data_IF_069257930464
#
_entry.id   IF_069257930464
#
_cell.length_a   1.000
_cell.length_b   1.000
_cell.length_c   1.000
_cell.angle_alpha   90.00
_cell.angle_beta   90.00
_cell.angle_gamma   90.00
#
_symmetry.space_group_name_H-M   'P 1'
#
loop_
_entity.id
_entity.type
_entity.pdbx_description
1 polymer ?
#
# COMPACT_ATOMS: atom_id res chain seq x y z
N UNK A 1 -51.74 19.46 6.03
CA UNK A 1 -50.17 20.15 6.93
C UNK A 1 -49.30 20.02 5.88
N UNK A 2 -49.22 20.53 5.02
CA UNK A 2 -48.19 20.14 4.09
C UNK A 2 -46.42 20.76 4.74
N UNK A 3 -45.49 20.18 4.85
CA UNK A 3 -44.31 20.44 5.38
C UNK A 3 -43.76 21.05 3.98
N UNK A 4 -43.46 22.69 4.07
CA UNK A 4 -42.57 23.51 2.90
C UNK A 4 -41.02 23.28 3.57
N UNK A 5 -40.85 22.76 3.09
CA UNK A 5 -38.76 22.07 3.01
C UNK A 5 -38.28 23.30 1.90
N UNK A 6 -37.95 24.61 2.90
CA UNK A 6 -37.01 25.97 2.55
C UNK A 6 -35.75 25.16 1.81
N UNK A 7 -35.90 26.07 0.09
CA UNK A 7 -34.56 25.61 -0.34
C UNK A 7 -33.21 25.71 0.36
N UNK A 8 -33.13 26.68 0.62
CA UNK A 8 -32.01 26.93 2.03
C UNK A 8 -31.41 25.18 2.10
N UNK A 9 -32.29 24.77 3.12
CA UNK A 9 -31.87 23.18 3.42
C UNK A 9 -31.54 22.10 2.13
N UNK A 10 -32.25 22.27 0.90
CA UNK A 10 -32.10 21.14 0.10
C UNK A 10 -30.15 21.38 -0.42
N UNK A 11 -29.85 22.38 -0.63
CA UNK A 11 -28.61 22.65 -0.73
C UNK A 11 -27.38 22.37 0.06
N UNK A 12 -27.41 22.82 1.57
CA UNK A 12 -26.43 22.68 2.28
C UNK A 12 -26.06 20.82 2.50
N UNK A 13 -27.66 19.91 2.22
CA UNK A 13 -27.01 18.56 2.47
C UNK A 13 -26.78 18.25 0.96
N UNK A 14 -26.85 18.75 -0.46
CA UNK A 14 -26.15 18.37 -1.89
C UNK A 14 -24.59 18.66 -1.55
N UNK A 15 -24.42 20.00 -0.49
CA UNK A 15 -22.84 20.06 -0.11
C UNK A 15 -21.96 19.70 0.33
N UNK A 16 -23.02 18.82 1.51
CA UNK A 16 -22.10 17.86 2.31
C UNK A 16 -21.85 16.18 2.05
N UNK A 17 -22.64 15.86 0.87
CA UNK A 17 -22.81 14.61 0.05
C UNK A 17 -21.41 15.20 -1.15
N UNK A 18 -21.56 15.83 -1.84
CA UNK A 18 -20.29 16.62 -2.79
C UNK A 18 -18.89 16.63 -1.73
N UNK A 19 -19.22 16.72 -0.72
CA UNK A 19 -17.64 17.30 0.41
C UNK A 19 -17.35 15.62 0.81
N UNK A 20 -18.45 15.30 0.80
CA UNK A 20 -17.82 13.61 1.31
C UNK A 20 -17.98 12.74 0.29
N UNK A 21 -17.82 12.73 -1.36
CA UNK A 21 -17.56 12.24 -2.23
C UNK A 21 -16.08 12.70 -2.67
N UNK A 22 -15.25 14.20 -2.43
CA UNK A 22 -14.28 14.08 -3.15
C UNK A 22 -13.34 13.58 -1.93
N UNK A 23 -13.39 13.10 -0.85
CA UNK A 23 -12.67 12.34 -0.17
C UNK A 23 -12.03 11.10 -0.31
N UNK A 24 -13.11 10.15 -1.38
CA UNK A 24 -12.95 8.80 -1.82
C UNK A 24 -12.14 8.82 -3.10
N UNK A 25 -10.97 8.35 -2.87
CA UNK A 25 -10.00 8.27 -4.44
C UNK A 25 -10.86 7.96 -4.88
N UNK A 26 -10.08 8.26 -7.21
CA UNK A 26 -10.98 7.86 -8.04
C UNK A 26 -10.54 6.20 -8.53
N UNK A 27 -11.31 5.03 -8.51
CA UNK A 27 -10.77 3.58 -8.68
C UNK A 27 -9.99 3.87 -9.41
N UNK A 28 -9.03 2.87 -9.78
CA UNK A 28 -7.75 2.89 -10.81
C UNK A 28 -8.02 1.49 -11.44
N UNK A 29 -7.42 1.52 -12.90
CA UNK A 29 -7.62 0.11 -13.03
C UNK A 29 -6.10 -0.80 -12.79
N UNK A 30 -6.44 -1.94 -12.18
CA UNK A 30 -4.93 -2.52 -12.36
C UNK A 30 -4.84 -3.72 -13.84
N UNK A 31 -3.45 -3.87 -14.03
CA UNK A 31 -3.04 -4.25 -14.73
C UNK A 31 -3.30 -6.05 -14.67
N UNK A 32 -3.86 -6.27 -13.53
CA UNK A 32 -4.17 -7.61 -13.24
C UNK A 32 -5.69 -7.87 -12.40
N UNK A 33 -5.38 -9.24 -11.79
CA UNK A 33 -6.65 -9.36 -11.04
C UNK A 33 -5.60 -9.90 -9.43
N UNK A 34 -6.45 -9.06 -8.03
CA UNK A 34 -5.83 -9.30 -6.98
C UNK A 34 -6.84 -10.54 -5.99
N UNK A 35 -6.06 -11.18 -5.30
CA UNK A 35 -7.04 -12.03 -4.37
C UNK A 35 -6.60 -11.90 -3.55
N UNK A 36 -6.99 -11.54 -2.09
CA UNK A 36 -6.54 -11.51 -0.86
C UNK A 36 -7.37 -12.47 0.21
N UNK A 37 -6.72 -12.59 0.70
CA UNK A 37 -6.86 -14.04 2.21
C UNK A 37 -6.24 -12.67 3.44
N UNK A 38 -6.69 -13.27 4.53
CA UNK A 38 -5.97 -12.35 5.98
C UNK A 38 -7.00 -13.01 7.51
N UNK A 39 -6.30 -14.14 8.04
CA UNK A 39 -6.52 -14.38 8.97
C UNK A 39 -6.68 -14.12 10.12
N UNK A 40 -7.02 -13.10 11.53
CA UNK A 40 -6.84 -12.82 12.14
C UNK A 40 -6.00 -13.87 13.36
N UNK A 41 -5.05 -13.43 14.35
CA UNK A 41 -4.78 -14.56 15.33
C UNK A 41 -4.39 -14.17 16.81
N UNK A 42 -4.18 -15.22 17.79
CA UNK A 42 -4.18 -14.14 19.11
C UNK A 42 -2.97 -13.47 18.99
N UNK A 43 -1.91 -13.40 18.51
CA UNK A 43 -0.50 -12.55 19.03
C UNK A 43 -0.98 -11.23 18.41
N UNK A 44 -2.15 -11.05 18.68
CA UNK A 44 -2.13 -9.37 18.36
C UNK A 44 -1.80 -9.19 16.64
N UNK A 45 -2.43 -9.90 15.96
CA UNK A 45 -1.98 -9.70 14.12
C UNK A 45 -3.09 -10.30 13.16
N UNK A 46 -2.22 -10.59 11.92
CA UNK A 46 -3.33 -11.07 10.90
C UNK A 46 -2.20 -12.33 9.97
N UNK A 47 -2.12 -13.63 9.34
CA UNK A 47 -1.71 -14.12 8.20
C UNK A 47 -2.37 -14.04 7.01
N UNK A 48 -1.57 -13.28 6.17
CA UNK A 48 -2.03 -12.64 5.13
C UNK A 48 -1.60 -13.69 3.94
N UNK A 49 -2.41 -13.87 2.56
CA UNK A 49 -1.84 -13.59 1.18
C UNK A 49 -2.32 -12.60 0.69
N UNK A 50 -1.58 -11.32 -0.47
CA UNK A 50 -2.07 -11.13 -1.71
C UNK A 50 -1.03 -12.21 -2.47
N UNK A 51 -2.17 -12.61 -3.50
CA UNK A 51 -2.17 -12.60 -4.80
C UNK A 51 -2.25 -11.76 -6.08
N UNK A 52 -1.54 -11.39 -6.90
CA UNK A 52 -1.58 -10.51 -8.56
C UNK A 52 -1.14 -11.42 -8.99
N UNK A 53 -2.39 -11.71 -10.11
CA UNK A 53 -2.48 -12.15 -11.61
C UNK A 53 -2.49 -11.10 -12.84
N UNK A 54 -1.16 -11.03 -12.72
CA UNK A 54 -0.73 -10.10 -14.30
C UNK A 54 -0.95 -10.53 -15.54
N UNK A 55 -2.04 -9.65 -16.30
CA UNK A 55 -2.90 -9.52 -17.08
C UNK A 55 -2.13 -8.38 -18.05
N UNK A 56 -0.92 -8.89 -19.04
CA UNK A 56 -0.70 -7.80 -20.01
C UNK A 56 -1.83 -7.20 -20.70
N UNK A 57 -3.15 -8.04 -21.23
CA UNK A 57 -4.12 -7.13 -22.02
C UNK A 57 -5.21 -5.95 -21.06
N UNK A 58 -4.94 -6.39 -19.89
CA UNK A 58 -5.56 -5.28 -19.08
C UNK A 58 -5.05 -3.84 -18.83
N UNK A 59 -3.68 -4.23 -19.16
CA UNK A 59 -2.66 -2.84 -18.98
C UNK A 59 -2.96 -1.31 -20.64
N UNK A 60 -4.30 -1.07 -20.61
CA UNK A 60 -4.82 -0.53 -21.76
C UNK A 60 -3.93 0.35 -22.65
N UNK A 61 -3.47 -0.52 -23.59
CA UNK A 61 -2.53 0.08 -24.48
C UNK A 61 -0.80 0.15 -24.69
N UNK A 62 -0.97 -0.02 -23.56
CA UNK A 62 0.73 -0.26 -23.25
C UNK A 62 1.08 -1.48 -23.28
N UNK A 63 1.87 -2.29 -24.78
CA UNK A 63 2.14 -3.61 -24.98
C UNK A 63 3.15 -3.75 -23.88
N UNK A 64 3.00 -4.87 -22.32
CA UNK A 64 3.55 -4.58 -21.21
C UNK A 64 3.95 -6.42 -20.90
N UNK A 65 4.81 -6.87 -21.40
CA UNK A 65 5.12 -7.83 -20.90
C UNK A 65 6.35 -8.04 -19.49
N UNK A 66 6.43 -8.83 -19.10
CA UNK A 66 7.01 -8.88 -17.81
C UNK A 66 7.22 -10.50 -16.89
N UNK A 67 8.35 -10.41 -17.29
CA UNK A 67 8.64 -11.72 -16.74
C UNK A 67 9.03 -12.11 -14.77
N UNK A 68 9.29 -10.43 -14.04
CA UNK A 68 9.50 -10.64 -12.85
C UNK A 68 8.59 -9.78 -12.35
N UNK A 69 7.30 -10.04 -12.09
CA UNK A 69 6.29 -8.91 -11.28
C UNK A 69 6.83 -9.03 -9.32
N UNK A 70 7.24 -8.12 -8.87
CA UNK A 70 7.19 -8.38 -7.52
C UNK A 70 6.57 -6.98 -6.40
N UNK A 71 6.80 -6.94 -5.39
CA UNK A 71 6.13 -6.38 -4.80
C UNK A 71 6.96 -5.15 -4.14
N UNK A 72 5.96 -3.87 -3.85
CA UNK A 72 6.44 -2.84 -3.07
C UNK A 72 5.62 -2.48 -2.02
N UNK A 73 5.79 -2.63 -0.66
CA UNK A 73 4.54 -2.66 0.36
C UNK A 73 5.36 -1.48 1.13
N UNK A 74 4.25 -0.23 1.15
CA UNK A 74 4.15 0.52 2.31
C UNK A 74 3.20 0.30 3.48
N UNK A 75 3.29 0.80 4.38
CA UNK A 75 2.47 0.61 6.18
C UNK A 75 2.55 2.19 7.10
N UNK A 76 1.65 2.18 7.42
CA UNK A 76 1.38 3.27 8.62
C UNK A 76 0.99 2.48 9.94
N UNK A 77 1.22 2.40 10.77
CA UNK A 77 0.81 2.55 12.06
C UNK A 77 0.20 3.31 12.78
N UNK A 78 -1.38 3.05 13.58
CA UNK A 78 -1.03 4.77 14.27
C UNK A 78 -1.61 4.27 15.84
N UNK A 79 -1.40 4.85 16.53
CA UNK A 79 -2.42 4.49 18.08
C UNK A 79 -3.13 5.51 17.97
N UNK A 80 -4.77 4.55 18.25
CA UNK A 80 -5.69 5.27 17.30
C UNK A 80 -6.35 5.98 18.75
N UNK A 81 -5.68 6.02 20.09
CA UNK A 81 -6.38 7.11 20.74
C UNK A 81 -5.42 8.09 21.02
N UNK A 82 -4.11 8.27 20.49
CA UNK A 82 -3.50 9.35 20.81
C UNK A 82 -3.21 10.51 19.21
N UNK A 83 -3.21 9.38 18.48
CA UNK A 83 -2.80 9.37 17.17
C UNK A 83 -1.91 9.34 16.38
N UNK A 84 -0.75 8.97 17.53
CA UNK A 84 0.39 8.92 17.19
C UNK A 84 0.72 7.89 16.24
N UNK A 85 2.13 8.22 15.00
CA UNK A 85 2.22 7.02 14.28
C UNK A 85 3.23 6.39 15.38
N UNK A 86 3.21 4.74 14.86
CA UNK A 86 3.71 3.91 15.73
C UNK A 86 4.98 3.07 14.51
N UNK A 87 6.04 2.69 15.11
CA UNK A 87 7.11 1.77 14.25
C UNK A 87 8.14 1.04 15.00
N UNK A 88 8.59 0.14 14.45
CA UNK A 88 8.68 -1.03 15.20
C UNK A 88 10.13 -0.72 15.46
N UNK A 89 11.20 0.05 15.03
CA UNK A 89 12.52 0.50 14.70
C UNK A 89 12.64 1.88 14.55
N UNK A 90 14.34 1.99 15.01
CA UNK A 90 14.36 3.72 14.43
C UNK A 90 14.43 3.88 12.53
N UNK A 91 14.74 2.88 11.92
CA UNK A 91 15.01 2.46 10.84
C UNK A 91 13.91 2.61 10.10
N UNK A 92 12.67 2.50 10.70
CA UNK A 92 11.25 2.31 9.77
C UNK A 92 11.00 3.67 10.51
N UNK A 93 11.08 4.43 11.34
CA UNK A 93 10.77 6.09 11.50
C UNK A 93 11.78 7.10 11.19
N UNK A 94 13.15 6.72 10.75
CA UNK A 94 14.07 7.62 9.92
C UNK A 94 13.30 7.91 8.13
N UNK A 95 12.54 6.50 7.99
CA UNK A 95 11.87 6.93 6.49
C UNK A 95 10.58 7.12 6.11
N UNK A 96 9.88 7.54 7.87
CA UNK A 96 8.42 7.35 7.56
C UNK A 96 7.96 9.15 6.97
N UNK A 97 7.02 8.97 6.41
CA UNK A 97 6.79 10.69 5.71
C UNK A 97 6.25 11.33 6.62
N UNK A 98 6.79 13.15 6.96
CA UNK A 98 6.39 13.73 7.67
C UNK A 98 6.20 14.62 7.28
N UNK A 99 4.97 15.87 7.88
CA UNK A 99 5.40 16.96 7.11
C UNK A 99 4.80 17.07 6.10
N UNK A 100 4.09 16.33 5.23
CA UNK A 100 3.09 16.41 4.46
C UNK A 100 2.00 17.20 4.78
N UNK A 101 1.55 18.70 3.53
CA UNK A 101 0.59 19.14 3.61
C UNK A 101 -0.57 18.37 3.78
N UNK A 102 -0.58 17.51 3.07
CA UNK A 102 -2.30 16.53 2.93
C UNK A 102 -1.62 15.37 4.30
N UNK A 103 -2.68 15.71 5.15
CA UNK A 103 -2.22 14.72 6.55
C UNK A 103 -2.24 13.18 6.01
N UNK A 104 -3.45 12.53 5.01
CA UNK A 104 -3.66 11.50 4.80
C UNK A 104 -1.81 10.71 4.23
N UNK A 105 -0.92 11.62 3.94
CA UNK A 105 0.43 10.78 3.80
C UNK A 105 0.88 10.53 4.46
N UNK A 106 1.11 11.44 5.70
CA UNK A 106 1.71 11.37 7.05
C UNK A 106 1.92 9.88 7.82
N UNK A 107 2.93 9.33 8.05
CA UNK A 107 3.19 8.04 8.60
C UNK A 107 2.95 7.00 8.35
N UNK A 108 3.05 6.83 6.24
CA UNK A 108 3.56 6.38 5.62
C UNK A 108 4.85 5.89 5.45
N UNK A 109 5.21 4.65 5.81
CA UNK A 109 7.17 4.27 5.25
C UNK A 109 7.01 2.78 4.34
N UNK A 110 8.03 3.16 3.54
CA UNK A 110 8.24 1.42 2.49
C UNK A 110 8.50 0.29 3.80
N UNK A 111 7.46 -0.36 3.59
CA UNK A 111 7.83 -1.41 4.51
C UNK A 111 8.76 -2.50 4.54
N UNK A 112 9.96 -2.50 4.88
CA UNK A 112 11.61 -3.18 5.41
C UNK A 112 11.65 -3.61 6.04
N UNK A 113 12.46 -5.07 6.68
CA UNK A 113 12.68 -5.66 7.38
C UNK A 113 14.09 -4.39 7.74
N UNK A 114 14.69 -4.43 8.80
CA UNK A 114 15.48 -3.44 9.43
C UNK A 114 17.30 -4.22 8.99
N UNK A 115 18.28 -3.36 8.05
CA UNK A 115 19.70 -3.72 7.67
C UNK A 115 19.22 -4.32 6.13
N UNK A 116 18.32 -4.06 5.66
CA UNK A 116 17.85 -4.46 4.28
C UNK A 116 18.10 -3.64 3.58
N UNK A 117 19.16 -3.63 2.11
CA UNK A 117 19.59 -2.86 1.74
C UNK A 117 18.58 -2.34 0.58
N UNK A 118 17.82 -3.67 0.04
CA UNK A 118 16.45 -2.96 -1.30
C UNK A 118 15.46 -2.64 -0.27
N UNK A 119 14.56 -1.49 -0.80
CA UNK A 119 12.84 -1.50 -0.90
C UNK A 119 11.66 -2.23 -1.30
N UNK A 120 12.18 -3.58 -1.89
CA UNK A 120 11.57 -4.09 -2.90
C UNK A 120 11.08 -4.93 -1.90
N UNK A 121 9.65 -6.06 -1.11
CA UNK A 121 9.40 -6.38 0.17
C UNK A 121 9.99 -7.92 -0.37
N UNK A 122 10.37 -8.37 0.73
CA UNK A 122 11.15 -9.77 0.54
C UNK A 122 12.25 -9.88 -0.14
N UNK A 123 13.17 -8.80 -0.95
CA UNK A 123 14.31 -8.92 -1.76
C UNK A 123 15.52 -8.72 -0.88
N UNK A 124 16.23 -9.96 -0.69
CA UNK A 124 17.52 -9.93 -0.27
C UNK A 124 18.79 -9.52 -0.44
N UNK A 125 19.99 -8.68 0.00
CA UNK A 125 21.14 -7.80 -0.47
C UNK A 125 21.35 -8.92 -1.87
N UNK A 126 21.68 -9.94 -1.62
CA UNK A 126 22.31 -10.69 -3.04
C UNK A 126 21.34 -10.98 -3.85
N UNK A 127 20.33 -10.00 -4.11
CA UNK A 127 19.26 -10.09 -5.30
C UNK A 127 18.27 -11.03 -5.50
N UNK A 128 18.71 -12.30 -4.24
CA UNK A 128 17.11 -13.44 -4.18
C UNK A 128 16.21 -12.84 -3.61
N UNK A 129 15.01 -13.52 -3.52
CA UNK A 129 13.66 -13.22 -2.61
C UNK A 129 13.86 -14.38 -1.95
N UNK A 130 12.95 -13.73 -0.86
CA UNK A 130 12.36 -14.32 0.19
C UNK A 130 11.67 -15.19 -0.12
N UNK A 131 11.18 -16.12 0.82
CA UNK A 131 10.69 -17.52 0.85
C UNK A 131 8.35 -17.17 0.67
N UNK A 132 8.58 -15.68 1.32
CA UNK A 132 7.43 -14.70 1.81
C UNK A 132 7.01 -14.47 0.54
N UNK A 133 7.80 -14.40 -0.97
CA UNK A 133 7.26 -13.73 -1.68
C UNK A 133 7.60 -14.84 -3.12
N UNK A 134 6.43 -15.08 -4.03
CA UNK A 134 6.67 -16.10 -5.31
C UNK A 134 6.73 -14.49 -6.50
N UNK A 135 7.68 -14.56 -7.15
CA UNK A 135 7.66 -13.65 -8.78
C UNK A 135 6.70 -13.97 -8.90
N UNK A 136 6.11 -13.37 -9.55
CA UNK A 136 4.75 -13.41 -11.01
C UNK A 136 5.58 -13.26 -12.02
N UNK A 137 4.68 -13.47 -13.03
CA UNK A 137 5.08 -13.33 -14.84
C UNK A 137 4.19 -13.00 -15.53
N UNK A 138 3.73 -12.59 -16.69
CA UNK A 138 2.51 -12.76 -17.88
C UNK A 138 1.90 -14.11 -17.34
N UNK A 139 0.62 -14.17 -16.62
CA UNK A 139 -0.02 -14.53 -16.35
C UNK A 139 0.15 -15.87 -15.16
N UNK A 140 1.16 -15.66 -15.03
CA UNK A 140 1.94 -16.45 -13.53
C UNK A 140 1.92 -15.43 -11.93
N UNK A 141 0.96 -15.71 -11.08
CA UNK A 141 0.96 -15.10 -10.02
C UNK A 141 1.77 -15.02 -9.43
N UNK A 142 1.89 -13.48 -8.87
CA UNK A 142 2.97 -12.86 -7.75
C UNK A 142 2.02 -13.01 -6.79
N UNK A 143 3.01 -13.76 -5.33
CA UNK A 143 2.30 -13.76 -3.91
C UNK A 143 3.03 -13.08 -3.51
N UNK A 144 2.62 -12.59 -2.42
CA UNK A 144 2.86 -11.95 -1.10
C UNK A 144 2.60 -12.41 0.08
N UNK A 145 3.52 -13.33 1.01
CA UNK A 145 3.29 -13.72 2.31
C UNK A 145 3.06 -12.61 3.55
N UNK A 146 2.54 -12.46 4.36
CA UNK A 146 2.86 -11.39 5.26
C UNK A 146 2.15 -11.82 6.47
N UNK A 147 2.77 -11.41 7.84
CA UNK A 147 2.42 -12.10 9.26
C UNK A 147 2.31 -10.77 10.05
N UNK A 148 2.23 -9.27 9.55
CA UNK A 148 2.26 -8.29 10.81
C UNK A 148 1.60 -8.50 11.82
N UNK A 149 2.31 -8.94 13.60
CA UNK A 149 1.95 -8.77 14.40
C UNK A 149 2.74 -7.91 15.61
N UNK A 150 2.51 -8.01 16.93
CA UNK A 150 3.01 -7.51 17.81
C UNK A 150 2.84 -5.94 18.37
N UNK A 151 2.03 -5.69 17.61
CA UNK A 151 1.39 -3.53 18.40
C UNK A 151 0.55 -3.83 18.98
N UNK A 152 0.80 -2.63 20.27
CA UNK A 152 -0.16 -2.76 21.45
C UNK A 152 -1.51 -2.95 21.15
N UNK A 153 -2.46 -2.80 22.12
CA UNK A 153 -3.79 -2.44 22.05
C UNK A 153 -4.40 -0.80 21.07
N UNK A 154 -4.81 -1.07 21.07
CA UNK A 154 -5.60 0.21 20.15
C UNK A 154 -4.66 0.50 19.00
N UNK A 155 -3.66 -0.38 18.10
CA UNK A 155 -3.46 0.28 17.19
C UNK A 155 -4.18 -0.62 15.69
N UNK A 156 -4.18 0.52 15.27
CA UNK A 156 -4.32 0.59 13.70
C UNK A 156 -3.29 0.26 12.92
N UNK A 157 -3.68 -0.83 11.58
CA UNK A 157 -2.02 -1.42 11.07
C UNK A 157 -2.64 -0.87 9.15
N UNK A 158 -2.12 0.16 8.66
CA UNK A 158 -2.54 0.30 7.10
C UNK A 158 -1.44 -0.35 6.68
N UNK A 159 -1.78 -0.94 5.13
CA UNK A 159 -0.70 -1.71 4.25
C UNK A 159 -1.29 -1.09 3.01
N UNK A 160 0.01 -0.54 2.17
CA UNK A 160 -0.69 -0.78 0.52
C UNK A 160 0.45 -1.55 -0.22
N UNK A 161 0.12 -2.75 -1.18
CA UNK A 161 1.10 -3.17 -1.65
C UNK A 161 0.68 -3.03 -3.36
N UNK A 162 1.98 -3.20 -3.75
CA UNK A 162 1.77 -2.46 -5.37
C UNK A 162 2.97 -3.75 -6.01
N UNK A 163 2.28 -4.17 -6.88
CA UNK A 163 2.96 -4.93 -8.00
C UNK A 163 3.65 -4.08 -8.70
N UNK A 164 4.59 -4.50 -9.32
CA UNK A 164 5.89 -3.68 -10.35
C UNK A 164 6.66 -4.55 -11.07
N UNK A 165 6.64 -4.40 -11.87
CA UNK A 165 7.57 -5.06 -13.22
C UNK A 165 9.09 -4.47 -13.08
N UNK A 166 10.07 -5.26 -12.63
CA UNK A 166 11.51 -5.34 -12.59
C UNK A 166 12.55 -5.58 -13.72
N UNK A 167 12.17 -5.94 -14.83
CA UNK A 167 12.67 -6.46 -15.59
C UNK A 167 13.16 -5.22 -16.50
N UNK A 168 14.61 -4.88 -17.00
CA UNK A 168 14.89 -3.97 -17.69
C UNK A 168 14.86 -3.73 -18.66
N UNK A 169 14.17 -5.38 -19.45
CA UNK A 169 13.91 -4.83 -21.09
C UNK A 169 12.55 -4.81 -21.10
N UNK A 170 11.78 -4.84 -20.43
CA UNK A 170 10.25 -4.89 -20.16
C UNK A 170 9.90 -3.46 -20.57
N UNK A 171 8.86 -3.16 -21.64
CA UNK A 171 8.10 -2.18 -21.56
C UNK A 171 7.01 -1.36 -20.74
N UNK A 172 6.89 -1.76 -19.46
CA UNK A 172 6.50 -1.81 -18.32
C UNK A 172 7.67 -2.21 -17.40
N UNK A 173 8.69 -2.01 -17.52
CA UNK A 173 9.77 -1.73 -15.91
C UNK A 173 9.51 -0.37 -15.33
N UNK A 174 9.43 -0.89 -13.83
CA UNK A 174 9.16 0.18 -12.90
C UNK A 174 7.67 0.81 -12.92
N UNK A 175 6.80 0.21 -13.98
CA UNK A 175 5.34 0.72 -13.78
C UNK A 175 4.42 0.16 -12.54
N UNK A 176 3.63 0.80 -12.24
CA UNK A 176 2.85 0.71 -11.17
C UNK A 176 1.88 -0.44 -11.46
N UNK A 177 1.38 -1.86 -11.35
CA UNK A 177 0.54 -2.36 -11.98
C UNK A 177 -0.76 -2.36 -11.52
N UNK A 178 -0.96 -1.94 -10.22
CA UNK A 178 -2.12 -1.42 -9.16
C UNK A 178 -1.96 -1.50 -7.74
N UNK A 179 -2.66 -1.36 -7.09
CA UNK A 179 -2.48 -0.91 -5.60
C UNK A 179 -3.61 -1.36 -4.84
N UNK A 180 -3.09 -2.23 -3.92
CA UNK A 180 -3.95 -2.76 -3.16
C UNK A 180 -3.81 -2.53 -1.53
N UNK A 181 -4.67 -1.83 -1.09
CA UNK A 181 -4.69 -1.88 0.53
C UNK A 181 -5.52 -2.97 1.15
N UNK A 182 -5.11 -2.94 2.46
CA UNK A 182 -5.09 -3.72 3.50
C UNK A 182 -5.11 -3.08 4.78
N UNK A 183 -5.79 -3.60 5.95
CA UNK A 183 -6.10 -2.85 7.55
C UNK A 183 -6.50 -3.57 8.33
N UNK A 184 -6.15 -3.59 9.33
CA UNK A 184 -6.43 -4.53 10.58
C UNK A 184 -6.42 -3.67 11.52
N UNK A 185 -7.10 -3.52 12.64
CA UNK A 185 -7.28 -2.84 14.14
C UNK A 185 -6.51 -3.92 15.26
N UNK A 186 -6.43 -3.75 15.97
CA UNK A 186 -5.88 -4.67 17.41
C UNK A 186 -6.65 -3.86 18.37
N UNK A 187 -7.77 -4.88 18.94
CA UNK A 187 -8.31 -4.15 20.80
C UNK A 187 -8.03 -5.58 21.00
N UNK A 188 -8.53 -5.49 22.45
CA UNK A 188 -8.34 -6.22 23.83
C UNK A 188 -7.35 -7.51 23.30
N UNK A 189 -6.35 -7.52 22.57
CA UNK A 189 -4.88 -8.16 22.44
C UNK A 189 -5.58 -9.30 21.41
N UNK A 190 -6.55 -8.82 20.17
CA UNK A 190 -6.75 -9.35 19.11
C UNK A 190 -6.77 -8.53 18.05
N UNK A 191 -6.33 -9.09 16.76
CA UNK A 191 -6.41 -8.81 15.25
C UNK A 191 -8.06 -8.41 15.55
N UNK A 192 -8.54 -7.22 14.70
CA UNK A 192 -10.27 -7.76 13.76
C UNK A 192 -9.73 -8.56 12.33
N UNK A 193 -10.58 -8.72 11.98
CA UNK A 193 -11.27 -8.87 10.57
C UNK A 193 -10.50 -8.16 9.51
N UNK A 194 -9.60 -8.54 8.94
CA UNK A 194 -9.43 -7.13 7.62
C UNK A 194 -10.11 -6.58 7.18
N UNK A 195 -10.20 -5.44 6.80
CA UNK A 195 -10.72 -4.51 5.81
C UNK A 195 -9.63 -4.44 4.57
N UNK A 196 -10.23 -4.38 2.90
CA UNK A 196 -9.41 -4.25 2.29
C UNK A 196 -10.37 -3.67 0.90
N UNK A 197 -9.30 -3.19 0.14
CA UNK A 197 -10.07 -2.34 -1.37
C UNK A 197 -8.96 -2.35 -2.32
N UNK A 198 -9.27 -2.55 -3.55
CA UNK A 198 -8.55 -2.59 -4.60
C UNK A 198 -8.60 -0.93 -5.39
N UNK A 199 -7.21 -0.20 -5.52
CA UNK A 199 -7.02 0.55 -6.32
C UNK A 199 -7.58 1.78 -6.66
N UNK A 200 -7.64 2.79 -5.74
CA UNK A 200 -7.98 4.20 -5.43
C UNK A 200 -6.68 5.30 -5.72
N UNK A 201 -6.86 6.08 -5.96
CA UNK A 201 -5.75 7.08 -6.22
C UNK A 201 -5.46 7.77 -5.11
N UNK A 202 -6.06 7.92 -4.46
CA UNK A 202 -5.18 8.38 -2.79
C UNK A 202 -4.02 7.07 -2.15
N UNK A 203 -4.06 5.70 -2.45
CA UNK A 203 -3.29 4.87 -2.45
C UNK A 203 -2.04 5.39 -3.05
N UNK A 204 -2.06 5.81 -4.40
CA UNK A 204 -0.80 5.85 -5.07
C UNK A 204 -0.15 7.22 -4.53
N UNK A 205 -1.12 8.26 -4.21
CA UNK A 205 -0.29 9.83 -3.98
C UNK A 205 0.24 8.99 -2.95
N UNK A 206 -0.46 8.69 -1.56
CA UNK A 206 0.71 7.97 -0.41
C UNK A 206 2.04 7.73 -0.72
N UNK A 207 1.77 6.41 -1.75
CA UNK A 207 2.58 5.38 -2.28
C UNK A 207 3.97 6.13 -2.84
N UNK A 208 3.65 7.27 -3.30
CA UNK A 208 4.58 8.40 -4.43
C UNK A 208 4.96 8.73 -3.45
N UNK A 209 4.73 9.13 -2.08
CA UNK A 209 5.63 9.90 -0.74
C UNK A 209 5.68 9.46 -0.85
N UNK A 210 5.94 7.97 0.17
CA UNK A 210 6.61 7.06 0.58
C UNK A 210 8.01 6.30 0.24
N UNK A 211 7.76 6.52 -1.50
CA UNK A 211 8.79 5.98 -2.33
C UNK A 211 9.74 7.39 -2.06
N UNK A 212 9.30 8.43 -2.16
CA UNK A 212 9.95 9.71 -2.44
C UNK A 212 11.08 9.93 -1.04
N UNK A 213 9.95 9.25 -0.15
CA UNK A 213 11.12 9.27 1.47
C UNK A 213 11.88 8.40 1.02
N UNK A 214 11.41 6.89 0.94
CA UNK A 214 12.79 6.31 1.11
C UNK A 214 13.59 7.01 -0.06
N UNK A 215 13.83 7.13 -1.01
CA UNK A 215 14.81 7.43 -1.58
C UNK A 215 15.65 8.80 -1.51
N UNK A 216 15.22 9.85 -0.35
CA UNK A 216 15.60 10.74 0.20
C UNK A 216 16.50 10.27 1.39
N UNK A 217 16.26 9.19 1.90
CA UNK A 217 16.74 8.45 3.02
C UNK A 217 17.59 7.51 2.56
N UNK A 218 17.59 6.81 1.41
CA UNK A 218 18.06 5.32 1.59
C UNK A 218 19.66 5.76 1.19
N UNK A 219 20.30 7.03 0.84
CA UNK A 219 21.80 7.28 0.48
C UNK A 219 21.82 6.83 1.48
N UNK A 220 22.29 7.87 2.49
CA UNK A 220 22.62 8.44 3.77
C UNK A 220 22.91 6.96 4.54
N UNK A 221 21.60 6.18 4.32
CA UNK A 221 21.42 4.47 5.16
C UNK A 221 22.19 3.65 4.76
N UNK A 222 23.30 3.88 3.41
CA UNK A 222 24.04 2.88 2.53
C UNK A 222 22.70 1.82 2.06
N UNK A 223 21.29 2.10 1.61
CA UNK A 223 20.35 1.54 0.79
C UNK A 223 20.06 2.35 -0.43
N UNK A 224 19.97 1.18 -1.29
CA UNK A 224 19.69 1.14 -2.64
C UNK A 224 18.40 1.92 -3.03
N UNK A 225 18.26 2.95 -3.64
CA UNK A 225 17.46 3.93 -4.08
C UNK A 225 16.40 3.18 -5.02
N UNK A 226 15.05 3.19 -4.71
CA UNK A 226 14.30 2.82 -5.96
C UNK A 226 14.70 3.97 -7.59
N UNK A 227 14.29 3.29 -8.79
CA UNK A 227 14.40 3.74 -9.97
C UNK A 227 12.56 4.74 -9.79
N UNK A 228 12.95 5.91 -11.01
CA UNK A 228 11.36 6.22 -10.49
C UNK A 228 10.19 5.51 -11.18
N UNK A 229 9.37 5.49 -10.67
CA UNK A 229 8.29 4.30 -10.61
C UNK A 229 7.04 5.58 -11.36
N UNK A 230 6.26 5.07 -12.77
CA UNK A 230 5.49 5.61 -13.24
C UNK A 230 3.53 4.74 -13.11
N UNK A 231 3.38 5.50 -13.70
CA UNK A 231 1.76 4.94 -13.42
C UNK A 231 0.73 4.38 -14.98
N UNK A 232 0.54 3.44 -14.65
CA UNK A 232 0.22 2.37 -15.50
C UNK A 232 -1.61 2.92 -15.97
N UNK A 233 -1.39 3.45 -17.44
CA UNK A 233 -3.21 4.13 -17.68
C UNK A 233 -3.97 3.69 -17.24
#
# INVERSE_FOLDING_TARGET
MEKRYSAGSLIAALFLIFSLAAGCGKPTLPCGVFNFTGTPHSNRGINMQLNFAFDPALCKGAACNCDSVVYVQMIRVIDIETGNYLSPNSEQTARMVTGNPQPAFNGWAVDRLSGKQWGYYGRNDDNTFAGTITIGSDHTTATLLDGPFGWPDNSWFDAVSVPVCIDRTAACVNKLSGYYYWLFTINNGVAGNPFHEIAVTWHQDAFDAAVAQWNATAPSAGKHVFPTFSRMP
#
